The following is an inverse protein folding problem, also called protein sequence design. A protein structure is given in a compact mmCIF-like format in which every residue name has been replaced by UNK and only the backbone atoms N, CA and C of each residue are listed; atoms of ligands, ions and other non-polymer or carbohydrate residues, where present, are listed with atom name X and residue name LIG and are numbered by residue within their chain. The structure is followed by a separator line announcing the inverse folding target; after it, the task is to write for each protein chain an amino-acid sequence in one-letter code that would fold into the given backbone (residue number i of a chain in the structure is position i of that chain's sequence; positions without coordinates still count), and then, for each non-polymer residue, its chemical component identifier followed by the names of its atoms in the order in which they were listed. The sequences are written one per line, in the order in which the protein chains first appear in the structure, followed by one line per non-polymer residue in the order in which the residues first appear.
data_IF_553125695323
#
_entry.id   IF_553125695323
#
_cell.length_a   1.000
_cell.length_b   1.000
_cell.length_c   1.000
_cell.angle_alpha   90.00
_cell.angle_beta   90.00
_cell.angle_gamma   90.00
#
_symmetry.space_group_name_H-M   'P 1'
#
loop_
_entity.id
_entity.type
_entity.pdbx_description
1 polymer ?
#
# COMPACT_ATOMS: atom_id res chain seq x y z
N UNK A 1 13.18 7.75 26.46
CA UNK A 1 13.20 8.11 24.94
C UNK A 1 12.37 7.06 23.58
N UNK A 2 11.33 5.88 24.72
CA UNK A 2 10.23 5.37 24.10
C UNK A 2 9.42 6.12 23.84
N UNK A 3 8.85 7.09 24.53
CA UNK A 3 7.61 7.88 24.46
C UNK A 3 7.29 8.82 22.74
N UNK A 4 9.12 9.51 22.09
CA UNK A 4 9.05 10.03 21.53
C UNK A 4 8.92 9.45 19.99
N UNK A 5 9.32 8.35 19.97
CA UNK A 5 9.02 7.75 18.82
C UNK A 5 7.51 7.11 18.54
N UNK A 6 6.41 6.77 19.56
CA UNK A 6 5.45 6.10 19.17
C UNK A 6 4.53 7.20 18.48
N UNK A 7 4.61 8.33 18.67
CA UNK A 7 3.65 9.52 18.17
C UNK A 7 4.18 10.12 16.88
N UNK A 8 5.15 9.81 16.27
CA UNK A 8 5.14 10.12 14.82
C UNK A 8 4.76 8.54 14.26
N UNK A 9 4.78 7.47 14.47
CA UNK A 9 4.27 6.30 14.11
C UNK A 9 2.88 5.94 14.15
N UNK A 10 1.81 7.17 15.13
CA UNK A 10 0.62 6.60 15.35
C UNK A 10 -0.11 8.06 13.79
N UNK A 11 0.92 8.68 13.60
CA UNK A 11 0.42 9.70 12.66
C UNK A 11 0.57 9.37 11.23
N UNK A 12 1.59 7.95 11.04
CA UNK A 12 1.93 8.14 9.85
C UNK A 12 1.74 6.43 9.33
N UNK A 13 1.35 5.78 10.29
CA UNK A 13 1.54 4.25 10.16
C UNK A 13 0.80 3.41 10.85
N UNK A 14 -0.40 3.24 10.53
CA UNK A 14 -1.78 2.24 11.20
C UNK A 14 -1.92 1.26 10.51
N UNK A 15 -2.02 0.30 11.48
CA UNK A 15 -2.59 -1.01 10.65
C UNK A 15 -3.60 -1.42 10.45
N UNK A 16 -4.27 -1.96 8.99
CA UNK A 16 -5.67 -1.31 8.89
C UNK A 16 -6.46 -2.69 9.20
N UNK A 17 -7.11 -2.68 8.98
CA UNK A 17 -8.38 -3.68 10.27
C UNK A 17 -7.87 -5.08 9.34
N UNK A 18 -8.04 -5.14 8.11
CA UNK A 18 -6.86 -6.65 7.71
C UNK A 18 -5.56 -6.86 8.88
N UNK A 19 -4.68 -5.57 8.30
CA UNK A 19 -3.43 -5.62 9.53
C UNK A 19 -3.68 -6.41 11.15
N UNK A 20 -4.81 -5.71 11.48
CA UNK A 20 -4.90 -5.80 13.03
C UNK A 20 -5.35 -7.66 13.35
N UNK A 21 -6.21 -7.85 11.99
CA UNK A 21 -6.97 -9.17 12.32
C UNK A 21 -5.89 -10.00 12.33
N UNK A 22 -4.80 -9.99 10.89
CA UNK A 22 -3.59 -10.92 10.81
C UNK A 22 -2.86 -11.51 11.91
N UNK A 23 -2.40 -9.73 12.73
CA UNK A 23 -1.53 -9.84 13.79
C UNK A 23 -2.39 -10.40 15.22
N UNK A 24 -3.88 -10.11 15.61
CA UNK A 24 -3.99 -10.67 16.19
C UNK A 24 -4.21 -12.22 16.68
N UNK A 25 -4.64 -12.50 15.19
CA UNK A 25 -4.27 -14.25 14.77
C UNK A 25 -3.18 -14.69 15.28
N UNK A 26 -2.40 -14.01 14.90
CA UNK A 26 -0.41 -14.20 15.04
C UNK A 26 -0.22 -14.49 16.15
N UNK A 27 -0.47 -13.28 17.35
CA UNK A 27 -0.07 -13.18 18.24
C UNK A 27 -0.91 -14.26 19.60
N UNK A 28 -1.98 -14.69 18.45
CA UNK A 28 -2.93 -15.93 19.54
C UNK A 28 -4.53 -15.16 20.47
N UNK A 29 -4.56 -13.60 20.08
CA UNK A 29 -5.51 -13.26 20.58
C UNK A 29 -6.94 -13.70 20.02
N UNK A 30 -8.09 -13.69 20.95
CA UNK A 30 -9.18 -14.14 20.62
C UNK A 30 -10.25 -12.74 19.54
N UNK A 31 -10.51 -12.19 20.16
CA UNK A 31 -10.42 -10.81 19.28
C UNK A 31 -9.50 -10.28 17.91
N UNK A 32 -10.31 -10.22 16.78
CA UNK A 32 -10.04 -10.30 15.21
C UNK A 32 -9.93 -9.05 15.16
N UNK A 33 -10.26 -8.01 15.78
CA UNK A 33 -10.79 -6.65 15.73
C UNK A 33 -10.01 -5.89 16.74
N UNK A 34 -9.56 -4.64 16.61
CA UNK A 34 -9.09 -3.28 17.43
C UNK A 34 -8.52 -2.19 17.02
N UNK A 35 -8.03 -1.29 17.45
CA UNK A 35 -7.44 -0.14 16.89
C UNK A 35 -5.81 -0.74 15.88
N UNK A 36 -6.07 0.53 15.35
CA UNK A 36 -4.93 0.38 13.82
C UNK A 36 -3.84 1.08 14.67
N UNK A 37 -3.43 1.26 15.64
CA UNK A 37 -2.09 1.80 16.36
C UNK A 37 -1.95 0.37 17.46
N UNK A 38 -0.33 0.55 17.47
CA UNK A 38 0.19 -0.17 17.98
C UNK A 38 0.30 0.21 19.28
N UNK A 39 -0.19 -0.67 20.28
CA UNK A 39 0.05 -0.76 21.62
C UNK A 39 1.10 -1.51 22.37
N UNK A 40 1.61 -0.41 23.81
CA UNK A 40 2.99 -1.36 24.24
C UNK A 40 2.82 -2.69 24.54
N UNK A 41 1.75 -3.35 24.38
CA UNK A 41 1.08 -4.70 25.03
C UNK A 41 1.20 -5.53 23.58
N UNK A 42 1.21 -5.10 22.51
CA UNK A 42 1.15 -5.67 20.80
C UNK A 42 3.10 -5.39 20.88
N UNK A 43 3.89 -4.54 21.14
CA UNK A 43 5.14 -4.80 21.00
C UNK A 43 5.89 -5.72 21.88
N UNK A 44 5.48 -5.92 23.27
CA UNK A 44 6.17 -6.65 24.04
C UNK A 44 4.83 -7.81 23.83
N UNK A 45 4.12 -8.82 23.13
CA UNK A 45 3.26 -9.55 22.24
C UNK A 45 4.41 -10.51 21.17
N UNK A 46 4.89 -9.25 20.52
CA UNK A 46 5.85 -9.56 19.33
C UNK A 46 6.80 -9.86 19.53
N UNK A 47 7.70 -9.36 20.85
CA UNK A 47 8.89 -9.82 21.19
C UNK A 47 8.83 -11.23 22.06
N UNK A 48 7.74 -11.64 22.52
CA UNK A 48 7.84 -12.98 23.72
C UNK A 48 7.61 -13.82 22.23
N UNK A 49 7.13 -13.51 20.87
CA UNK A 49 7.43 -14.45 19.43
C UNK A 49 8.35 -14.84 19.06
N UNK A 50 9.00 -13.60 19.18
CA UNK A 50 10.50 -13.44 18.56
C UNK A 50 11.20 -14.40 19.53
N UNK A 51 11.40 -14.34 20.66
CA UNK A 51 12.47 -14.90 21.67
C UNK A 51 12.07 -16.77 21.58
N UNK A 52 10.25 -17.17 21.06
CA UNK A 52 9.83 -18.02 21.38
C UNK A 52 10.28 -18.78 19.90
N UNK A 53 10.76 -18.05 18.97
CA UNK A 53 11.23 -18.43 17.62
C UNK A 53 12.51 -18.62 17.81
N UNK A 54 13.59 -18.00 18.54
CA UNK A 54 14.99 -18.06 18.17
C UNK A 54 15.53 -19.45 19.64
N UNK A 55 14.25 -19.74 20.56
CA UNK A 55 14.30 -21.02 21.43
C UNK A 55 14.15 -22.18 20.44
N UNK A 56 13.55 -21.97 19.20
CA UNK A 56 13.02 -23.01 18.56
C UNK A 56 11.49 -23.58 18.58
N UNK A 57 10.82 -22.77 19.62
CA UNK A 57 9.29 -23.23 19.54
C UNK A 57 8.44 -22.35 19.13
N UNK A 58 8.86 -22.27 17.35
CA UNK A 58 8.31 -21.42 16.19
C UNK A 58 8.72 -21.86 15.15
N UNK A 59 7.57 -20.98 14.44
CA UNK A 59 8.47 -21.69 12.71
C UNK A 59 7.96 -20.00 12.31
N UNK A 60 8.69 -19.85 11.16
CA UNK A 60 9.31 -18.57 10.42
C UNK A 60 8.11 -18.45 9.14
N UNK A 61 7.34 -17.33 8.96
CA UNK A 61 6.47 -18.03 7.97
C UNK A 61 7.38 -17.36 6.48
N UNK A 62 7.06 -18.11 5.39
CA UNK A 62 7.53 -17.66 4.17
C UNK A 62 6.95 -16.35 3.96
N UNK A 63 8.14 -15.05 3.83
CA UNK A 63 7.28 -13.98 3.49
C UNK A 63 6.58 -13.86 1.59
N UNK A 64 7.44 -14.68 0.84
CA UNK A 64 7.09 -14.91 -0.54
C UNK A 64 5.99 -15.86 -0.96
N UNK A 65 5.35 -16.08 -0.31
CA UNK A 65 4.13 -17.21 -0.51
C UNK A 65 3.07 -16.26 -0.83
N UNK A 66 2.51 -16.16 -2.15
CA UNK A 66 1.10 -15.82 -2.04
C UNK A 66 -0.23 -15.65 -1.08
N UNK A 67 -0.08 -16.57 0.15
CA UNK A 67 -0.84 -16.62 1.38
C UNK A 67 -0.56 -15.50 2.17
N UNK A 68 0.74 -15.09 2.32
CA UNK A 68 1.32 -14.04 2.98
C UNK A 68 1.15 -12.74 2.38
N UNK A 69 0.99 -13.00 1.20
CA UNK A 69 1.16 -11.30 0.23
C UNK A 69 0.09 -11.11 -0.36
N UNK A 70 0.02 -9.69 -0.17
CA UNK A 70 -1.86 -9.22 -0.40
C UNK A 70 -1.59 -8.52 -1.53
N UNK A 71 -2.54 -8.69 -3.15
CA UNK A 71 -2.47 -8.62 -4.21
C UNK A 71 -3.53 -7.15 -4.29
N UNK A 72 -3.35 -5.94 -4.95
CA UNK A 72 -3.73 -4.81 -4.94
C UNK A 72 -4.36 -5.42 -6.41
N UNK A 73 -6.03 -4.32 -6.03
CA UNK A 73 -6.73 -4.36 -7.61
C UNK A 73 -6.78 -3.67 -7.78
N UNK A 74 -7.05 -3.63 -9.45
CA UNK A 74 -7.73 -1.86 -9.94
C UNK A 74 -7.74 -0.35 -9.06
N UNK A 75 -8.97 -0.81 -8.41
CA UNK A 75 -9.65 0.01 -7.49
C UNK A 75 -8.89 0.88 -6.61
N UNK A 76 -7.69 -0.14 -5.59
CA UNK A 76 -6.43 0.30 -4.56
C UNK A 76 -5.37 1.05 -5.95
N UNK A 77 -4.97 0.28 -6.85
CA UNK A 77 -3.90 1.08 -7.79
C UNK A 77 -4.46 2.77 -8.03
N UNK A 78 -5.60 2.34 -8.43
CA UNK A 78 -6.31 3.93 -9.01
C UNK A 78 -6.42 5.17 -7.75
N UNK A 79 -6.83 4.36 -6.90
CA UNK A 79 -6.94 5.32 -5.19
C UNK A 79 -5.37 6.04 -5.25
N UNK A 80 -4.58 5.03 -5.34
CA UNK A 80 -2.79 5.18 -4.91
C UNK A 80 -2.70 6.47 -5.84
N UNK A 81 -2.89 6.46 -7.43
CA UNK A 81 -2.52 7.29 -8.14
C UNK A 81 -3.45 8.58 -7.96
N UNK A 82 -4.60 8.57 -7.49
CA UNK A 82 -5.46 9.57 -7.40
C UNK A 82 -4.73 10.51 -6.28
N UNK A 83 -4.64 9.84 -5.25
CA UNK A 83 -3.65 10.36 -3.95
C UNK A 83 -2.58 10.82 -4.18
N UNK A 84 -1.53 10.62 -5.18
CA UNK A 84 -0.23 10.96 -5.49
C UNK A 84 -0.58 12.68 -6.48
N UNK A 85 -1.94 12.85 -7.11
CA UNK A 85 -2.42 13.62 -7.76
C UNK A 85 -3.26 14.70 -6.18
N UNK A 86 -3.70 14.31 -6.12
CA UNK A 86 -3.64 15.33 -4.79
C UNK A 86 -2.68 15.78 -3.99
N UNK A 87 -1.65 15.09 -3.50
CA UNK A 87 -0.27 15.67 -3.17
C UNK A 87 0.04 16.75 -4.26
N UNK A 88 0.04 16.78 -5.52
CA UNK A 88 1.11 17.43 -6.31
C UNK A 88 -0.28 18.85 -6.68
N UNK A 89 -1.77 18.77 -6.08
CA UNK A 89 -2.54 20.03 -5.42
C UNK A 89 -2.36 20.61 -4.83
N UNK A 90 -2.24 20.10 -3.72
CA UNK A 90 -1.82 20.49 -2.04
C UNK A 90 -0.43 21.44 -2.38
N UNK A 91 0.73 20.54 -2.94
CA UNK A 91 1.77 21.61 -3.02
C UNK A 91 1.35 22.88 -3.94
N UNK A 92 0.73 22.88 -5.12
CA UNK A 92 0.73 23.81 -6.22
C UNK A 92 -0.03 24.87 -4.84
N UNK A 93 -1.16 24.36 -4.45
CA UNK A 93 -2.08 25.41 -3.47
C UNK A 93 -1.11 25.99 -2.82
N UNK A 94 -0.18 25.78 -1.96
CA UNK A 94 0.98 25.90 -1.09
C UNK A 94 1.85 26.75 -1.00
N UNK A 95 1.99 26.64 -2.46
CA UNK A 95 3.21 27.62 -3.48
C UNK A 95 1.96 29.17 -4.34
N UNK A 96 0.89 28.98 -4.22
CA UNK A 96 -0.02 30.07 -4.51
C UNK A 96 -0.07 30.80 -3.22
N UNK A 97 -0.56 30.14 -2.36
CA UNK A 97 -0.67 30.97 -0.75
C UNK A 97 0.46 31.42 -0.67
N UNK A 98 1.48 31.38 -0.58
CA UNK A 98 2.71 31.48 -0.34
C UNK A 98 3.40 33.08 -1.34
N UNK A 99 2.63 33.10 -2.52
CA UNK A 99 2.92 33.97 -3.40
C UNK A 99 1.85 35.13 -3.54
N UNK A 100 0.67 34.55 -2.73
CA UNK A 100 -0.61 35.35 -2.92
C UNK A 100 -0.58 36.73 -1.69
N UNK A 101 -0.75 37.89 -2.26
CA UNK A 101 -0.43 39.49 -1.64
C UNK A 101 -1.79 39.78 -0.74
N UNK A 102 -2.98 39.23 -1.65
CA UNK A 102 -4.47 39.57 -1.40
C UNK A 102 -5.16 38.61 -0.19
N UNK A 103 -5.72 39.37 0.68
CA UNK A 103 -6.63 38.62 1.71
C UNK A 103 -7.51 38.14 0.87
N UNK A 104 -7.99 38.41 -0.02
CA UNK A 104 -9.13 38.28 -0.98
C UNK A 104 -9.53 37.08 -1.83
N UNK A 105 -8.37 35.80 -1.45
CA UNK A 105 -8.34 34.91 -2.63
C UNK A 105 -9.39 34.10 -2.42
N UNK A 106 -10.49 33.22 -3.48
CA UNK A 106 -10.97 32.82 -3.74
C UNK A 106 -10.32 30.99 -3.76
N UNK A 107 -11.26 29.78 -2.88
CA UNK A 107 -10.59 28.25 -3.17
C UNK A 107 -10.64 28.35 -4.64
N UNK A 108 -11.89 28.01 -5.28
CA UNK A 108 -11.91 28.13 -6.50
C UNK A 108 -10.76 28.70 -7.47
N UNK A 109 -9.94 29.65 -7.15
CA UNK A 109 -8.76 30.26 -8.04
C UNK A 109 -7.26 29.27 -7.83
N UNK A 110 -7.40 29.05 -6.36
CA UNK A 110 -6.54 28.51 -5.82
C UNK A 110 -6.20 26.65 -6.67
N UNK A 111 -7.49 26.41 -6.50
CA UNK A 111 -7.12 25.02 -6.66
C UNK A 111 -7.68 24.45 -8.36
N UNK A 112 -6.54 23.81 -8.68
CA UNK A 112 -6.61 23.27 -10.08
C UNK A 112 -6.83 21.93 -10.13
N UNK A 113 -8.19 21.08 -10.83
CA UNK A 113 -7.54 19.59 -11.07
C UNK A 113 -6.74 18.98 -12.15
N UNK A 114 -6.44 19.85 -12.84
CA UNK A 114 -5.57 19.17 -14.19
C UNK A 114 -4.75 17.96 -13.53
N UNK A 115 -3.63 18.12 -12.34
CA UNK A 115 -2.52 17.56 -11.94
C UNK A 115 -3.25 15.90 -11.66
N UNK A 116 -4.65 16.45 -10.79
CA UNK A 116 -5.10 14.86 -10.75
C UNK A 116 -5.07 14.21 -11.79
N UNK A 117 -5.93 14.99 -12.85
CA UNK A 117 -6.57 13.86 -14.41
C UNK A 117 -5.12 13.79 -14.94
N UNK A 118 -4.22 14.41 -15.05
CA UNK A 118 -2.87 14.12 -16.23
C UNK A 118 -2.47 12.97 -15.46
N UNK A 119 -2.23 12.73 -14.04
CA UNK A 119 -2.14 11.07 -12.87
C UNK A 119 -2.62 10.29 -13.39
N UNK A 120 -4.58 10.22 -13.31
CA UNK A 120 -4.90 9.31 -13.90
C UNK A 120 -4.96 8.85 -15.47
N UNK A 121 -4.75 10.21 -15.96
CA UNK A 121 -4.58 9.77 -17.40
C UNK A 121 -3.60 9.17 -17.94
N UNK A 122 -2.24 9.20 -16.93
CA UNK A 122 -0.91 8.66 -17.36
C UNK A 122 -0.97 7.16 -16.39
N UNK A 123 -1.67 6.60 -15.61
CA UNK A 123 -1.91 5.60 -15.30
C UNK A 123 -2.69 4.64 -16.14
N UNK A 124 -4.05 4.98 -17.01
CA UNK A 124 -4.58 4.20 -17.33
C UNK A 124 -4.14 4.26 -18.74
N UNK A 125 -3.03 5.46 -19.33
CA UNK A 125 -2.67 5.37 -21.13
C UNK A 125 -1.21 4.74 -20.78
N UNK A 126 -0.43 4.98 -20.31
CA UNK A 126 0.89 4.55 -20.09
C UNK A 126 1.27 3.54 -19.05
N UNK A 127 0.76 3.12 -17.64
CA UNK A 127 1.12 2.25 -16.86
C UNK A 127 1.43 0.75 -18.08
N UNK A 128 2.60 0.20 -17.40
CA UNK A 128 2.80 -1.32 -17.54
C UNK A 128 1.86 -2.23 -17.20
N UNK A 129 0.75 -2.01 -16.14
CA UNK A 129 -0.99 -2.54 -16.20
C UNK A 129 -1.76 -2.38 -16.93
N UNK A 130 -1.66 -0.94 -17.34
CA UNK A 130 -2.93 -0.66 -18.57
C UNK A 130 -2.00 -1.43 -19.84
N UNK A 131 -3.36 -2.43 -20.04
CA UNK A 131 -3.21 -3.12 -21.59
C UNK A 131 -4.07 -3.26 -22.54
N UNK A 132 -3.70 -3.42 -23.83
CA UNK A 132 -4.82 -3.91 -24.60
C UNK A 132 -5.57 -5.22 -24.02
N UNK A 133 -6.75 -5.47 -24.09
CA UNK A 133 -7.77 -6.81 -23.54
C UNK A 133 -7.55 -7.32 -24.70
N UNK A 134 -7.39 -8.56 -24.61
CA UNK A 134 -7.70 -9.77 -25.96
C UNK A 134 -9.30 -10.09 -25.93
N UNK A 135 -9.81 -9.78 -27.08
CA UNK A 135 -10.89 -9.98 -27.56
C UNK A 135 -10.88 -11.23 -28.64
N UNK A 136 -10.58 -12.20 -28.47
CA UNK A 136 -10.54 -13.40 -29.49
C UNK A 136 -11.84 -13.50 -28.92
N UNK A 137 -12.24 -14.31 -27.63
CA UNK A 137 -12.98 -15.18 -26.87
C UNK A 137 -13.60 -14.77 -26.03
N UNK A 138 -14.86 -14.87 -25.07
CA UNK A 138 -15.06 -14.70 -24.03
C UNK A 138 -14.37 -14.88 -23.06
N UNK A 139 -13.89 -15.95 -22.92
CA UNK A 139 -13.02 -17.00 -22.10
C UNK A 139 -11.80 -16.17 -22.39
N UNK A 140 -10.92 -15.81 -23.26
CA UNK A 140 -10.05 -14.67 -22.97
C UNK A 140 -10.06 -13.57 -22.48
N UNK A 141 -11.12 -13.12 -22.44
CA UNK A 141 -11.69 -11.56 -21.60
C UNK A 141 -11.18 -11.73 -20.63
N UNK A 142 -12.23 -12.99 -20.03
CA UNK A 142 -12.11 -12.90 -18.53
C UNK A 142 -10.82 -13.44 -17.67
N UNK A 143 -10.02 -14.31 -18.50
CA UNK A 143 -9.01 -15.01 -17.96
C UNK A 143 -7.93 -14.01 -18.17
N UNK A 144 -7.60 -12.65 -19.04
CA UNK A 144 -7.04 -11.75 -18.88
C UNK A 144 -7.08 -10.49 -18.01
N UNK A 145 -8.66 -10.47 -17.66
CA UNK A 145 -9.28 -9.65 -16.50
C UNK A 145 -9.08 -10.10 -14.98
N UNK A 146 -8.67 -11.55 -15.00
CA UNK A 146 -8.43 -12.29 -14.03
C UNK A 146 -6.46 -12.22 -13.82
N UNK A 147 -6.14 -11.82 -14.72
CA UNK A 147 -4.16 -11.89 -14.61
C UNK A 147 -3.73 -11.06 -13.54
N UNK A 148 -3.01 -11.95 -12.77
CA UNK A 148 -2.64 -11.41 -11.75
C UNK A 148 -0.92 -11.19 -12.49
N UNK A 149 -0.27 -10.02 -12.19
CA UNK A 149 1.45 -9.63 -12.13
C UNK A 149 1.70 -9.22 -11.51
N UNK A 150 3.21 -9.45 -11.13
CA UNK A 150 4.50 -8.45 -10.32
C UNK A 150 4.82 -7.66 -11.00
N UNK A 151 4.77 -7.62 -12.51
CA UNK A 151 5.36 -6.99 -13.12
C UNK A 151 4.78 -5.37 -13.10
N UNK A 152 5.46 -4.22 -12.98
CA UNK A 152 4.93 -2.76 -12.97
C UNK A 152 5.28 -2.34 -11.81
N UNK A 153 4.54 -0.71 -11.55
CA UNK A 153 4.85 0.02 -10.41
C UNK A 153 4.42 -0.45 -9.17
N UNK A 154 5.37 -1.00 -8.03
CA UNK A 154 4.61 -1.46 -6.76
C UNK A 154 4.82 -3.05 -6.89
N UNK A 155 4.92 -3.93 -7.99
CA UNK A 155 5.12 -4.55 -8.12
C UNK A 155 6.86 -4.87 -7.88
N UNK A 156 7.05 -6.61 -7.96
CA UNK A 156 8.47 -7.61 -7.95
C UNK A 156 9.48 -7.20 -8.88
N UNK A 157 10.26 -6.19 -8.66
CA UNK A 157 11.46 -5.86 -9.69
C UNK A 157 12.52 -6.88 -9.26
N UNK A 158 13.04 -7.17 -10.66
CA UNK A 158 14.28 -8.06 -10.51
C UNK A 158 15.19 -8.14 -9.53
N UNK A 159 15.92 -7.01 -9.02
CA UNK A 159 16.65 -6.63 -8.01
C UNK A 159 16.12 -7.03 -6.46
N UNK A 160 14.70 -7.10 -5.78
CA UNK A 160 13.81 -7.80 -5.00
C UNK A 160 13.41 -9.21 -5.16
N UNK A 161 13.53 -10.06 -6.15
CA UNK A 161 12.50 -10.72 -7.00
C UNK A 161 13.97 -12.30 -6.88
N UNK A 162 15.09 -11.70 -7.26
CA UNK A 162 16.42 -12.89 -7.97
C UNK A 162 15.99 -13.09 -8.63
N UNK A 163 17.09 -14.13 -9.51
CA UNK A 163 17.22 -14.43 -10.55
C UNK A 163 16.78 -16.21 -10.22
N UNK A 164 16.57 -16.91 -9.43
CA UNK A 164 16.02 -18.14 -9.63
C UNK A 164 14.71 -18.45 -9.21
N UNK A 165 14.08 -19.62 -9.49
CA UNK A 165 12.69 -19.60 -9.82
C UNK A 165 12.14 -20.00 -7.91
N UNK A 166 12.84 -20.44 -7.40
CA UNK A 166 13.48 -20.83 -5.69
C UNK A 166 13.12 -19.14 -5.09
N UNK A 167 13.82 -18.47 -5.21
CA UNK A 167 13.74 -17.06 -5.03
C UNK A 167 12.54 -16.29 -4.95
N UNK A 168 11.54 -16.61 -6.07
CA UNK A 168 9.95 -16.23 -6.11
C UNK A 168 9.01 -17.40 -5.67
N UNK A 169 9.07 -18.32 -5.66
CA UNK A 169 8.45 -19.56 -4.92
C UNK A 169 9.14 -20.64 -4.65
N UNK A 170 9.47 -21.42 -3.54
CA UNK A 170 10.28 -22.64 -2.94
C UNK A 170 9.53 -23.73 -3.51
#
# INVERSE_FOLDING_TARGET
GVQTCALPICERYDLSAVGRMKFNRRVGREELTGEGTLSKDDILAVMKILIDIRNGNGFVDDIDHLGNRRIRCVGEMAENVFRIGLVRVERAVKERLSLAESESLMPQELINAKPVAAAVKEFFGSSQLSQFMDQNNPLSEVTHKRRVSALGPGGLTRERAGFEVRDVHP
#
